data_IF_129437679514
#
_entry.id   IF_129437679514
#
_cell.length_a   1.000
_cell.length_b   1.000
_cell.length_c   1.000
_cell.angle_alpha   90.00
_cell.angle_beta   90.00
_cell.angle_gamma   90.00
#
_symmetry.space_group_name_H-M   'P 1'
#
loop_
_entity.id
_entity.type
_entity.pdbx_description
1 polymer ?
#
# COMPACT_ATOMS: atom_id res chain seq x y z
N UNK A 1 28.27 32.68 -15.64
CA UNK A 1 27.51 31.18 -15.19
C UNK A 1 27.48 30.60 -17.04
N UNK A 2 28.02 29.53 -16.82
CA UNK A 2 27.82 28.62 -17.63
C UNK A 2 26.97 27.40 -17.88
N UNK A 3 26.04 27.36 -18.57
CA UNK A 3 25.01 26.14 -18.57
C UNK A 3 25.73 24.74 -18.44
N UNK A 4 26.17 23.97 -17.34
CA UNK A 4 26.86 22.84 -17.40
C UNK A 4 26.09 21.73 -18.04
N UNK A 5 24.43 22.20 -18.24
CA UNK A 5 23.33 21.17 -18.57
C UNK A 5 23.72 20.81 -19.85
N UNK A 6 23.90 21.59 -20.57
CA UNK A 6 24.22 21.84 -22.28
C UNK A 6 25.42 20.94 -22.70
N UNK A 7 26.00 20.72 -21.67
CA UNK A 7 26.94 19.51 -22.14
C UNK A 7 26.72 17.90 -22.42
N UNK A 8 25.36 17.82 -21.83
CA UNK A 8 24.95 16.09 -21.72
C UNK A 8 25.69 15.45 -20.72
N UNK A 9 25.69 16.16 -19.54
CA UNK A 9 26.62 15.56 -18.73
C UNK A 9 26.13 14.28 -17.80
N UNK A 10 24.40 14.26 -17.86
CA UNK A 10 23.41 13.16 -17.55
C UNK A 10 22.74 12.26 -18.21
N UNK A 11 23.06 10.68 -17.91
CA UNK A 11 22.70 9.76 -18.43
C UNK A 11 21.26 9.59 -18.98
N UNK A 12 20.93 9.60 -20.27
CA UNK A 12 19.58 9.96 -20.79
C UNK A 12 18.80 8.89 -20.29
N UNK A 13 19.13 7.47 -20.18
CA UNK A 13 18.30 6.49 -19.46
C UNK A 13 17.95 6.25 -18.11
N UNK A 14 18.89 6.72 -17.23
CA UNK A 14 18.73 7.37 -15.88
C UNK A 14 18.48 8.48 -15.03
N UNK A 15 18.68 9.66 -15.92
CA UNK A 15 18.09 10.84 -15.57
C UNK A 15 16.59 11.51 -16.07
N UNK A 16 16.43 11.64 -14.92
CA UNK A 16 15.11 12.92 -15.00
C UNK A 16 14.51 14.11 -15.50
N UNK A 17 15.54 14.54 -14.60
CA UNK A 17 16.16 16.07 -15.58
C UNK A 17 17.39 16.67 -15.01
N UNK A 18 18.18 17.46 -16.06
CA UNK A 18 19.83 18.21 -14.94
C UNK A 18 19.31 19.62 -14.46
N UNK A 19 19.74 19.48 -13.59
CA UNK A 19 19.15 21.14 -12.87
C UNK A 19 20.51 21.72 -13.18
N UNK A 20 20.99 22.88 -13.56
CA UNK A 20 21.96 24.01 -13.64
C UNK A 20 22.21 24.79 -12.19
N UNK A 21 23.35 24.76 -11.61
CA UNK A 21 23.73 25.23 -10.45
C UNK A 21 24.87 25.97 -10.75
N UNK A 22 25.67 26.67 -9.81
CA UNK A 22 26.30 27.62 -9.77
C UNK A 22 27.51 27.25 -10.31
N UNK A 23 28.29 27.21 -11.45
CA UNK A 23 29.56 26.33 -12.14
C UNK A 23 29.61 24.84 -11.53
N UNK A 24 28.25 24.29 -11.45
CA UNK A 24 28.09 22.87 -11.57
C UNK A 24 26.70 22.60 -12.06
N UNK A 25 26.42 20.92 -11.70
CA UNK A 25 25.05 20.37 -12.21
C UNK A 25 24.83 19.54 -11.40
N UNK A 26 23.75 19.66 -11.44
CA UNK A 26 22.38 18.11 -10.54
C UNK A 26 21.98 17.08 -11.40
N UNK A 27 22.33 16.04 -11.99
CA UNK A 27 21.56 15.26 -12.34
C UNK A 27 20.58 14.22 -10.90
N UNK A 28 19.17 14.81 -11.76
CA UNK A 28 18.06 14.00 -10.74
C UNK A 28 18.03 12.85 -11.24
N UNK A 29 18.24 11.52 -10.82
CA UNK A 29 17.94 10.57 -10.74
C UNK A 29 16.65 9.75 -11.18
N UNK A 30 16.47 9.25 -12.47
CA UNK A 30 15.05 8.30 -12.16
C UNK A 30 15.16 7.10 -11.05
N UNK A 31 14.40 6.92 -10.53
CA UNK A 31 14.15 5.32 -9.17
C UNK A 31 14.65 4.52 -9.75
N UNK A 32 15.44 4.12 -9.37
CA UNK A 32 16.11 3.02 -9.59
C UNK A 32 17.88 3.43 -10.03
N UNK A 33 18.37 4.83 -10.63
CA UNK A 33 19.43 5.35 -10.59
C UNK A 33 20.16 5.80 -9.39
N UNK A 34 21.43 6.01 -9.54
CA UNK A 34 22.09 6.68 -8.92
C UNK A 34 23.52 6.80 -9.50
N UNK A 35 24.91 7.87 -8.63
CA UNK A 35 25.51 8.45 -8.83
C UNK A 35 25.85 10.00 -9.78
N UNK A 36 26.76 10.53 -9.65
CA UNK A 36 26.59 12.32 -10.23
C UNK A 36 26.00 11.76 -11.79
N UNK A 37 26.10 10.98 -12.54
CA UNK A 37 25.44 11.58 -13.77
C UNK A 37 24.45 10.08 -13.80
N UNK A 38 23.88 9.87 -12.55
CA UNK A 38 22.39 8.61 -12.61
C UNK A 38 22.94 7.35 -13.69
N UNK A 39 24.21 7.30 -13.90
CA UNK A 39 24.69 6.34 -14.72
C UNK A 39 24.92 5.28 -13.96
N UNK A 40 24.75 4.71 -12.64
CA UNK A 40 24.49 3.83 -12.01
C UNK A 40 23.24 2.92 -11.86
N UNK A 41 23.13 1.67 -11.79
CA UNK A 41 21.68 1.17 -11.22
C UNK A 41 21.59 1.02 -9.45
N UNK A 42 20.63 1.16 -8.74
CA UNK A 42 20.88 1.05 -7.43
C UNK A 42 20.35 -0.47 -7.45
N UNK A 43 21.55 -0.94 -6.52
CA UNK A 43 21.04 -2.25 -6.30
C UNK A 43 20.81 -2.36 -4.65
N UNK A 44 19.45 -2.56 -4.63
CA UNK A 44 18.69 -2.67 -3.37
C UNK A 44 19.21 -4.46 -2.57
N UNK A 45 19.58 -4.96 -3.30
CA UNK A 45 19.97 -6.03 -2.21
C UNK A 45 21.32 -6.35 -2.23
N UNK A 46 22.05 -5.04 -2.03
CA UNK A 46 24.11 -4.59 -1.89
C UNK A 46 24.01 -5.16 -0.19
N UNK A 47 22.71 -5.00 0.80
CA UNK A 47 22.51 -4.91 1.97
C UNK A 47 22.08 -6.15 2.60
N UNK A 48 21.27 -7.07 1.36
CA UNK A 48 20.74 -8.36 2.02
C UNK A 48 19.47 -8.05 2.76
N UNK A 49 18.72 -7.21 2.46
CA UNK A 49 17.08 -7.07 3.21
C UNK A 49 16.18 -7.87 3.48
N UNK A 50 16.45 -9.00 2.80
CA UNK A 50 15.75 -10.28 3.05
C UNK A 50 16.58 -11.31 3.95
N UNK A 51 15.58 -11.28 4.81
CA UNK A 51 15.85 -12.21 5.89
C UNK A 51 15.47 -13.66 6.32
N UNK A 52 16.14 -14.35 6.68
CA UNK A 52 15.75 -15.55 7.23
C UNK A 52 15.71 -16.44 5.74
N UNK A 53 16.52 -16.22 5.05
CA UNK A 53 17.43 -17.20 3.71
C UNK A 53 15.85 -16.92 2.44
N UNK A 54 15.44 -15.41 3.18
CA UNK A 54 14.43 -14.90 1.75
C UNK A 54 15.48 -14.63 0.63
N UNK A 55 15.16 -14.80 -0.60
CA UNK A 55 15.80 -14.51 -2.32
C UNK A 55 15.32 -12.96 -2.71
N UNK A 56 16.55 -12.15 -2.33
CA UNK A 56 16.05 -10.59 -2.97
C UNK A 56 16.23 -10.30 -4.45
N UNK A 57 15.23 -9.90 -5.05
CA UNK A 57 15.37 -9.29 -6.53
C UNK A 57 15.12 -7.60 -6.59
N UNK A 58 16.10 -7.34 -7.33
CA UNK A 58 15.99 -6.13 -7.05
C UNK A 58 14.95 -5.17 -8.43
N UNK A 59 14.25 -4.39 -8.25
CA UNK A 59 13.53 -3.79 -9.22
C UNK A 59 13.78 -2.20 -9.26
N UNK A 60 12.89 -1.73 -10.28
CA UNK A 60 12.76 -0.09 -10.14
C UNK A 60 12.73 1.10 -9.59
N UNK A 61 12.26 0.46 -8.43
CA UNK A 61 11.59 1.46 -6.98
C UNK A 61 12.00 0.37 -6.15
N UNK A 62 13.01 -0.38 -5.73
CA UNK A 62 12.95 -1.22 -4.45
C UNK A 62 13.67 -2.21 -4.80
N UNK A 63 13.12 -3.30 -3.42
CA UNK A 63 13.84 -4.54 -3.36
C UNK A 63 12.49 -5.60 -3.04
N UNK A 64 11.97 -6.37 -3.58
CA UNK A 64 11.24 -7.85 -3.46
C UNK A 64 11.96 -8.92 -2.43
N UNK A 65 11.20 -8.83 -1.62
CA UNK A 65 11.75 -9.83 -0.90
C UNK A 65 10.85 -11.46 -1.20
N UNK A 66 11.32 -12.50 -1.75
CA UNK A 66 10.47 -13.46 -2.09
C UNK A 66 10.96 -14.91 -1.05
N UNK A 67 9.74 -14.98 0.29
CA UNK A 67 10.57 -15.83 1.72
C UNK A 67 10.55 -16.95 1.08
N UNK A 68 11.48 -18.25 2.45
CA UNK A 68 11.37 -18.91 2.37
C UNK A 68 10.13 -19.54 3.56
N UNK A 69 9.59 -21.13 3.71
CA UNK A 69 8.78 -21.91 4.08
C UNK A 69 8.41 -21.21 5.35
N UNK A 70 7.43 -20.71 5.58
CA UNK A 70 7.17 -20.87 7.24
C UNK A 70 7.53 -19.14 7.68
N UNK A 71 8.79 -18.45 6.66
CA UNK A 71 8.44 -16.61 6.77
C UNK A 71 7.38 -15.68 5.82
N UNK A 72 7.61 -14.66 6.78
CA UNK A 72 6.56 -14.04 6.10
C UNK A 72 7.00 -12.21 6.04
N UNK A 73 6.15 -11.23 5.38
CA UNK A 73 6.83 -9.80 5.75
C UNK A 73 7.52 -9.40 4.20
N UNK A 74 7.63 -7.79 4.52
CA UNK A 74 8.03 -7.39 3.35
C UNK A 74 9.65 -7.58 3.01
N UNK A 75 10.41 -8.03 3.98
CA UNK A 75 11.77 -8.63 4.42
C UNK A 75 12.07 -9.63 5.04
N UNK A 76 10.84 -10.56 5.09
CA UNK A 76 11.16 -11.98 5.45
C UNK A 76 11.10 -11.84 7.39
N UNK A 77 10.32 -10.85 7.50
CA UNK A 77 11.18 -10.67 9.21
C UNK A 77 10.35 -11.57 10.33
N UNK A 78 9.44 -11.74 9.58
CA UNK A 78 7.76 -12.57 10.90
C UNK A 78 8.14 -14.05 10.20
N UNK A 79 7.85 -15.22 11.02
CA UNK A 79 8.09 -16.47 11.21
C UNK A 79 6.20 -16.99 11.52
N UNK A 80 5.95 -17.92 10.61
CA UNK A 80 4.74 -18.66 10.63
C UNK A 80 4.06 -18.67 9.41
N UNK A 81 2.57 -17.62 9.48
CA UNK A 81 1.67 -17.62 8.07
C UNK A 81 1.10 -16.66 8.05
N UNK A 82 1.11 -15.63 6.92
CA UNK A 82 0.63 -14.23 7.17
C UNK A 82 -0.65 -14.23 8.01
N UNK A 83 -1.56 -15.22 7.32
CA UNK A 83 -2.73 -15.08 8.31
C UNK A 83 -3.04 -15.70 9.29
N UNK A 84 -2.08 -15.99 9.73
CA UNK A 84 -2.52 -16.51 10.69
C UNK A 84 -2.93 -15.77 12.08
N UNK A 85 -2.40 -14.34 12.40
CA UNK A 85 -2.98 -13.49 13.08
C UNK A 85 -3.84 -12.66 12.81
N UNK A 86 -5.20 -13.09 11.71
CA UNK A 86 -6.49 -12.44 10.46
C UNK A 86 -6.08 -11.41 10.67
N UNK A 87 -4.80 -10.78 9.75
CA UNK A 87 -4.67 -8.92 10.13
C UNK A 87 -5.70 -8.08 9.10
N UNK A 88 -6.68 -8.60 8.74
CA UNK A 88 -7.51 -7.74 7.97
C UNK A 88 -9.12 -7.92 8.82
N UNK A 89 -9.29 -6.62 9.16
CA UNK A 89 -10.43 -6.03 9.32
C UNK A 89 -11.80 -6.08 9.45
N UNK A 90 -12.76 -5.65 10.20
CA UNK A 90 -14.47 -5.43 9.38
C UNK A 90 -14.79 -6.86 8.24
N UNK A 91 -14.54 -7.88 8.81
CA UNK A 91 -15.12 -9.27 7.93
C UNK A 91 -14.35 -8.85 6.70
N UNK A 92 -12.93 -8.56 6.17
CA UNK A 92 -11.73 -8.31 5.42
C UNK A 92 -11.53 -10.37 5.81
N UNK A 93 -11.47 -10.53 4.35
CA UNK A 93 -10.83 -12.28 3.84
C UNK A 93 -9.24 -11.97 3.69
N UNK A 94 -8.77 -13.00 4.83
CA UNK A 94 -6.84 -12.79 4.49
C UNK A 94 -6.87 -13.85 3.32
N UNK A 95 -5.60 -13.85 2.51
CA UNK A 95 -4.81 -14.82 1.90
C UNK A 95 -3.90 -14.87 1.96
N UNK A 96 -2.75 -15.74 1.64
CA UNK A 96 -1.54 -15.11 1.21
C UNK A 96 -1.01 -14.50 0.29
N UNK A 97 -0.38 -14.18 -0.12
CA UNK A 97 0.42 -13.40 -1.60
C UNK A 97 1.38 -14.71 -2.22
N UNK A 98 1.84 -14.09 -3.58
CA UNK A 98 2.64 -15.08 -4.36
C UNK A 98 3.89 -15.05 -3.78
N UNK A 99 4.53 -13.93 -3.01
CA UNK A 99 5.72 -13.34 -2.37
C UNK A 99 5.62 -13.84 -0.84
N UNK A 100 4.62 -14.38 -0.32
CA UNK A 100 4.70 -15.08 0.57
C UNK A 100 4.22 -13.85 1.44
N UNK A 101 3.67 -12.73 1.74
CA UNK A 101 3.00 -11.57 2.85
C UNK A 101 1.49 -11.88 2.36
N UNK A 102 0.97 -11.30 3.36
CA UNK A 102 -1.05 -11.61 3.47
C UNK A 102 -1.50 -10.18 2.07
N UNK A 103 -2.66 -10.80 1.51
CA UNK A 103 -3.81 -9.63 0.91
C UNK A 103 -4.96 -9.82 1.97
N UNK A 104 -5.39 -8.70 1.97
CA UNK A 104 -6.76 -8.30 2.65
C UNK A 104 -8.34 -8.29 1.53
N UNK A 105 -8.86 -8.95 1.06
CA UNK A 105 -9.93 -8.70 0.13
C UNK A 105 -11.05 -8.07 0.85
N UNK A 106 -10.80 -6.87 0.79
CA UNK A 106 -12.07 -5.81 1.20
C UNK A 106 -13.33 -6.10 1.19
N UNK A 107 -14.36 -6.26 2.05
CA UNK A 107 -15.90 -5.47 1.60
C UNK A 107 -16.06 -4.81 0.95
N UNK A 108 -16.80 -4.66 0.19
CA UNK A 108 -17.79 -3.27 -0.37
C UNK A 108 -17.78 -2.31 0.69
N UNK A 109 -17.15 -0.95 -0.30
CA UNK A 109 -17.10 0.20 0.95
C UNK A 109 -15.43 0.50 2.11
N UNK A 110 -15.58 -0.15 1.99
CA UNK A 110 -13.68 -0.57 3.03
C UNK A 110 -12.72 -0.68 1.98
N UNK A 111 -11.32 0.10 2.63
CA UNK A 111 -10.15 -0.06 2.26
C UNK A 111 -9.02 0.16 2.76
N UNK A 112 -8.01 0.22 2.63
CA UNK A 112 -6.64 0.16 3.70
C UNK A 112 -6.20 -1.25 3.18
N UNK A 113 -4.71 -1.43 3.64
CA UNK A 113 -4.11 -2.38 4.12
C UNK A 113 -4.77 -3.69 4.68
N UNK A 114 -5.39 -3.57 5.62
CA UNK A 114 -5.87 -4.35 6.92
C UNK A 114 -7.97 -4.07 6.88
N UNK A 115 -8.56 -3.16 5.69
CA UNK A 115 -9.72 -3.13 5.35
C UNK A 115 -9.86 -2.41 6.37
N UNK A 116 -9.17 -1.30 7.23
CA UNK A 116 -9.57 -0.60 8.13
C UNK A 116 -9.95 1.05 7.87
N UNK A 117 -10.19 0.97 6.77
CA UNK A 117 -10.36 2.29 6.55
C UNK A 117 -11.88 2.25 5.76
N UNK A 118 -12.88 3.11 6.32
CA UNK A 118 -14.07 3.22 5.75
C UNK A 118 -14.08 4.58 4.34
N UNK A 119 -15.04 4.30 3.62
CA UNK A 119 -14.82 4.46 2.40
C UNK A 119 -16.32 5.02 1.73
N UNK A 120 -17.27 3.96 2.39
CA UNK A 120 -18.61 4.46 1.90
C UNK A 120 -19.32 5.04 3.23
N UNK A 121 -20.43 5.88 3.07
CA UNK A 121 -21.32 6.15 4.78
C UNK A 121 -22.16 5.70 3.48
N UNK A 122 -22.87 4.39 4.29
CA UNK A 122 -24.47 4.14 3.85
C UNK A 122 -25.58 4.24 4.25
N UNK A 123 -25.24 5.67 5.33
CA UNK A 123 -26.37 6.32 5.81
C UNK A 123 -27.17 7.25 4.79
N UNK A 124 -26.31 7.68 3.90
CA UNK A 124 -26.40 8.47 2.65
C UNK A 124 -27.75 7.79 1.48
N UNK A 125 -28.07 6.47 1.45
CA UNK A 125 -29.00 5.62 0.72
C UNK A 125 -30.24 5.70 1.70
N UNK A 126 -30.42 6.38 2.45
CA UNK A 126 -31.34 6.16 4.08
C UNK A 126 -32.10 4.88 4.00
N UNK A 127 -31.44 4.39 4.71
CA UNK A 127 -31.12 2.69 4.60
C UNK A 127 -32.56 2.43 5.59
N UNK A 128 -32.54 3.43 6.35
CA UNK A 128 -33.44 3.10 7.97
C UNK A 128 -34.94 3.85 7.56
N UNK A 129 -35.92 3.01 7.60
CA UNK A 129 -37.01 3.33 6.69
C UNK A 129 -38.39 3.81 7.86
N UNK A 130 -37.79 4.30 8.97
CA UNK A 130 -38.86 4.88 10.04
C UNK A 130 -38.14 6.14 10.10
N UNK A 131 -39.58 6.83 9.73
CA UNK A 131 -38.93 8.61 10.03
C UNK A 131 -38.39 9.15 11.25
N UNK A 132 -38.53 8.58 12.22
CA UNK A 132 -37.68 8.64 13.71
C UNK A 132 -36.36 7.24 13.65
N UNK A 133 -36.45 6.99 12.90
CA UNK A 133 -34.44 6.43 12.89
C UNK A 133 -33.28 7.24 12.78
N UNK A 134 -32.82 6.71 13.63
CA UNK A 134 -31.08 7.20 13.23
C UNK A 134 -30.15 6.36 12.83
N UNK A 135 -29.93 6.53 11.55
CA UNK A 135 -28.90 6.05 11.12
C UNK A 135 -27.80 6.46 11.60
N UNK A 136 -26.35 5.51 11.70
CA UNK A 136 -25.14 5.66 12.39
C UNK A 136 -24.38 4.81 11.23
N UNK A 137 -23.04 5.44 10.49
CA UNK A 137 -22.43 4.95 9.64
C UNK A 137 -21.29 3.91 10.31
N UNK A 138 -21.00 2.94 9.91
CA UNK A 138 -20.18 2.04 10.03
C UNK A 138 -19.13 1.06 8.98
N UNK A 139 -18.01 0.91 9.81
CA UNK A 139 -17.08 0.06 8.47
C UNK A 139 -17.92 -0.70 8.23
N UNK A 140 -18.19 -0.29 6.23
CA UNK A 140 -18.46 -1.34 5.46
C UNK A 140 -20.23 -2.20 5.86
N UNK A 141 -20.58 -1.06 7.07
CA UNK A 141 -22.24 -1.65 7.18
C UNK A 141 -22.72 0.11 7.76
N UNK A 142 -24.28 -0.16 8.33
CA UNK A 142 -24.91 1.27 8.98
C UNK A 142 -25.52 0.18 9.87
N UNK A 143 -25.90 0.78 10.90
CA UNK A 143 -27.00 0.91 12.42
C UNK A 143 -27.65 1.37 12.53
N UNK A 144 -28.92 0.80 12.07
CA UNK A 144 -30.49 1.83 12.50
C UNK A 144 -30.56 1.61 14.26
N UNK A 145 -30.82 2.75 14.57
CA UNK A 145 -31.69 2.97 15.85
C UNK A 145 -33.48 2.89 15.44
N UNK A 146 -34.01 1.75 15.93
CA UNK A 146 -35.42 1.99 15.84
C UNK A 146 -35.75 2.71 16.85
N UNK A 147 -37.09 2.94 16.50
CA UNK A 147 -38.01 3.98 17.60
C UNK A 147 -38.74 2.12 18.08
N UNK A 148 -39.35 2.83 19.30
CA UNK A 148 -40.08 1.61 19.89
C UNK A 148 -41.45 1.01 19.43
N UNK A 149 -41.56 -0.33 18.97
CA UNK A 149 -42.52 -0.94 18.58
C UNK A 149 -41.56 -1.42 17.33
N UNK A 150 -40.42 -1.26 16.83
CA UNK A 150 -39.79 -0.74 15.39
C UNK A 150 -38.51 -1.85 15.94
N UNK A 151 -38.59 -3.02 14.53
CA UNK A 151 -37.05 -4.14 14.96
C UNK A 151 -36.66 -4.02 13.14
N UNK A 152 -35.87 -4.91 13.71
CA UNK A 152 -34.59 -5.32 11.81
C UNK A 152 -33.83 -4.51 11.41
N UNK A 153 -32.70 -5.05 10.90
CA UNK A 153 -31.91 -4.14 10.26
C UNK A 153 -32.14 -2.63 9.66
N UNK A 154 -33.46 -2.28 9.07
CA UNK A 154 -33.77 -1.12 8.43
C UNK A 154 -34.81 -0.93 9.30
N UNK A 155 -35.64 -1.30 10.44
CA UNK A 155 -36.50 -0.69 11.30
C UNK A 155 -38.07 -0.91 10.43
N UNK A 156 -38.00 -1.67 9.47
CA UNK A 156 -38.57 -2.51 8.59
C UNK A 156 -39.90 -3.36 9.50
N UNK A 157 -40.05 -4.15 10.85
CA UNK A 157 -40.26 -5.20 11.26
C UNK A 157 -41.28 -4.45 12.82
#
# INVERSE_FOLDING_TARGET
DINECLSNPCANSGTQDCVQLVNDYHCNCKPGYMGRHCDAKVNFCANSPCQNGGICTANQGGHVCLCSMGFFGKNCEYSGYPCESNPCQNGGYCRTSEIGDYVCDCPSGLSGINCETDTMNECLSNPCKHPEARCIDKPGDFLCYCPRQWTGKTCDI
#
